data_IF_152360050071
#
_entry.id   IF_152360050071
#
_cell.length_a   1.000
_cell.length_b   1.000
_cell.length_c   1.000
_cell.angle_alpha   90.00
_cell.angle_beta   90.00
_cell.angle_gamma   90.00
#
_symmetry.space_group_name_H-M   'P 1'
#
loop_
_entity.id
_entity.type
_entity.pdbx_description
1 polymer ?
#
# COMPACT_ATOMS: atom_id res chain seq x y z
N UNK A 1 3.44 48.45 20.87
CA UNK A 1 3.03 47.05 21.51
C UNK A 1 3.67 45.88 20.91
N UNK A 2 4.43 45.47 20.47
CA UNK A 2 4.64 44.12 19.10
C UNK A 2 4.59 43.16 20.30
N UNK A 3 3.25 41.99 19.44
CA UNK A 3 2.98 40.79 19.85
C UNK A 3 3.45 39.56 19.29
N UNK A 4 4.70 39.00 19.76
CA UNK A 4 5.47 38.14 19.03
C UNK A 4 4.83 37.06 19.31
N UNK A 5 4.29 36.48 18.45
CA UNK A 5 3.61 35.04 18.34
C UNK A 5 4.63 33.89 18.20
N UNK A 6 4.63 33.43 19.10
CA UNK A 6 5.95 31.98 19.14
C UNK A 6 5.34 31.26 18.51
N UNK A 7 5.88 30.39 17.64
CA UNK A 7 5.73 29.10 17.05
C UNK A 7 6.35 28.22 17.57
N UNK A 8 5.47 26.94 18.29
CA UNK A 8 5.95 25.67 18.69
C UNK A 8 6.28 24.74 17.55
N UNK A 9 6.67 24.49 16.82
CA UNK A 9 6.73 23.26 16.15
C UNK A 9 7.39 21.69 16.67
N UNK A 10 6.24 21.36 17.38
CA UNK A 10 6.52 20.25 17.83
C UNK A 10 7.37 19.09 16.98
N UNK A 11 8.22 18.50 17.53
CA UNK A 11 9.23 17.83 16.96
C UNK A 11 8.48 16.46 16.63
N UNK A 12 8.37 15.58 15.25
CA UNK A 12 7.58 14.47 15.50
C UNK A 12 9.05 13.75 15.81
N UNK A 13 8.84 12.92 16.79
CA UNK A 13 9.35 11.91 17.11
C UNK A 13 9.38 10.84 16.04
N UNK A 14 10.67 10.41 15.59
CA UNK A 14 10.92 9.42 14.14
C UNK A 14 11.45 8.46 15.06
N UNK A 15 10.91 7.83 16.17
CA UNK A 15 11.30 6.61 16.56
C UNK A 15 11.85 5.77 15.56
N UNK A 16 13.16 5.15 15.06
CA UNK A 16 13.57 4.25 14.78
C UNK A 16 12.96 3.23 15.37
N UNK A 17 12.00 2.46 14.89
CA UNK A 17 11.55 1.05 15.79
C UNK A 17 12.39 -0.31 15.46
N UNK A 18 13.42 -0.11 16.44
CA UNK A 18 14.10 -1.61 16.80
C UNK A 18 13.17 -2.51 16.75
N UNK A 19 13.82 -3.94 15.66
CA UNK A 19 13.23 -4.82 15.36
C UNK A 19 12.36 -5.58 16.45
N UNK A 20 11.71 -5.84 16.51
CA UNK A 20 10.85 -6.77 17.95
C UNK A 20 11.69 -7.68 17.82
N UNK A 21 11.60 -8.53 18.97
CA UNK A 21 12.27 -9.65 19.17
C UNK A 21 11.85 -10.96 18.45
N UNK A 22 10.58 -11.10 18.04
CA UNK A 22 9.84 -11.94 17.24
C UNK A 22 10.62 -12.55 16.01
N UNK A 23 11.50 -11.50 15.46
CA UNK A 23 12.31 -11.45 14.19
C UNK A 23 13.70 -12.38 14.19
N UNK A 24 13.83 -13.20 15.04
CA UNK A 24 14.82 -14.30 15.46
C UNK A 24 14.79 -15.25 13.83
N UNK A 25 16.05 -15.27 13.33
CA UNK A 25 15.95 -16.48 11.74
C UNK A 25 15.46 -17.96 12.53
N UNK A 26 14.50 -18.58 11.91
CA UNK A 26 14.62 -19.61 12.25
C UNK A 26 15.27 -20.55 11.73
N UNK A 27 16.56 -20.98 12.51
CA UNK A 27 17.00 -22.76 11.75
C UNK A 27 16.08 -23.89 11.52
N UNK A 28 16.03 -24.13 10.58
CA UNK A 28 14.92 -25.61 10.50
C UNK A 28 16.30 -26.09 10.06
N UNK A 29 15.81 -27.32 11.05
CA UNK A 29 16.88 -28.61 10.52
C UNK A 29 16.46 -28.94 9.16
N UNK A 30 17.49 -29.14 8.73
CA UNK A 30 17.19 -29.26 7.01
C UNK A 30 17.58 -31.38 6.88
N UNK A 31 16.41 -31.90 5.79
CA UNK A 31 16.10 -33.17 5.41
C UNK A 31 16.33 -32.98 3.93
N UNK A 32 16.16 -31.62 3.31
CA UNK A 32 15.04 -31.16 2.11
C UNK A 32 16.62 -30.47 0.97
N UNK A 33 16.09 -30.58 0.16
CA UNK A 33 17.28 -30.32 -1.29
C UNK A 33 17.88 -29.01 -0.89
N UNK A 34 19.48 -29.60 -1.43
CA UNK A 34 20.08 -28.03 -1.39
C UNK A 34 19.78 -26.56 -1.90
N UNK A 35 19.12 -26.87 -3.07
CA UNK A 35 18.92 -25.43 -3.58
C UNK A 35 18.01 -24.46 -3.04
N UNK A 36 17.07 -24.99 -2.20
CA UNK A 36 16.04 -24.06 -1.29
C UNK A 36 16.82 -23.31 -0.18
N UNK A 37 17.58 -23.82 -0.14
CA UNK A 37 18.45 -23.34 1.24
C UNK A 37 19.50 -21.75 0.96
N UNK A 38 19.47 -22.25 0.61
CA UNK A 38 20.38 -20.40 -0.41
C UNK A 38 19.45 -19.28 -0.10
N UNK A 39 18.52 -19.43 0.23
CA UNK A 39 17.42 -17.97 0.06
C UNK A 39 17.30 -17.71 1.05
N UNK A 40 17.20 -18.79 2.33
CA UNK A 40 16.07 -18.57 3.82
C UNK A 40 17.20 -18.10 4.65
N UNK A 41 18.35 -16.91 4.28
CA UNK A 41 19.25 -16.62 5.17
C UNK A 41 18.98 -15.11 4.68
N UNK A 42 18.45 -14.67 3.59
CA UNK A 42 18.23 -13.55 2.90
C UNK A 42 17.09 -13.14 3.26
N UNK A 43 16.27 -13.58 4.24
CA UNK A 43 14.83 -12.49 4.66
C UNK A 43 14.39 -12.99 6.13
N UNK A 44 13.66 -12.02 6.66
CA UNK A 44 13.33 -11.72 7.79
C UNK A 44 12.07 -12.87 8.09
N UNK A 45 11.57 -13.37 8.69
CA UNK A 45 10.83 -14.03 9.01
C UNK A 45 9.13 -13.42 8.83
N UNK A 46 9.36 -11.91 8.68
CA UNK A 46 8.18 -11.00 8.40
C UNK A 46 8.14 -11.30 6.84
N UNK A 47 9.12 -11.83 5.73
CA UNK A 47 9.03 -11.51 4.61
C UNK A 47 10.33 -10.23 3.69
N UNK A 48 10.44 -9.98 4.84
CA UNK A 48 10.94 -8.13 4.29
C UNK A 48 12.81 -8.79 3.87
N UNK A 49 13.49 -8.32 3.62
CA UNK A 49 14.75 -9.15 3.07
C UNK A 49 15.96 -8.32 4.31
N UNK A 50 16.53 -9.24 4.76
CA UNK A 50 17.43 -9.34 5.48
C UNK A 50 18.68 -8.40 4.94
N UNK A 51 18.72 -7.18 5.64
CA UNK A 51 19.65 -6.16 5.33
C UNK A 51 21.22 -6.21 6.20
N UNK A 52 21.36 -7.18 6.80
CA UNK A 52 23.14 -7.71 7.62
C UNK A 52 23.89 -8.11 6.43
N UNK A 53 25.01 -7.64 6.48
CA UNK A 53 26.06 -7.83 5.52
C UNK A 53 27.02 -8.35 6.87
N UNK A 54 27.69 -9.35 6.15
CA UNK A 54 28.94 -9.62 7.41
C UNK A 54 30.40 -8.51 6.69
N UNK A 55 30.80 -8.12 8.14
CA UNK A 55 32.03 -6.82 7.74
C UNK A 55 33.05 -7.21 6.89
N UNK A 56 33.44 -8.53 6.92
CA UNK A 56 34.66 -8.84 5.70
C UNK A 56 34.10 -9.60 4.67
N UNK A 57 32.81 -9.84 4.30
CA UNK A 57 31.91 -9.99 2.93
C UNK A 57 31.95 -9.28 1.57
N UNK A 58 32.59 -9.93 0.62
CA UNK A 58 32.71 -8.58 -0.44
C UNK A 58 31.51 -8.04 -0.58
N UNK A 59 30.28 -7.99 -0.36
CA UNK A 59 29.01 -7.34 -0.38
C UNK A 59 29.78 -5.79 0.72
N UNK A 60 30.09 -6.10 1.16
CA UNK A 60 30.13 -4.92 2.56
C UNK A 60 31.54 -4.34 1.85
N UNK A 61 32.72 -4.50 0.74
CA UNK A 61 33.12 -3.86 0.20
C UNK A 61 32.14 -3.07 -0.75
N UNK A 62 31.67 -3.43 -1.46
CA UNK A 62 30.60 -3.40 -2.67
C UNK A 62 30.13 -1.63 -1.87
N UNK A 63 29.26 -2.03 -0.59
CA UNK A 63 28.48 -1.19 -0.06
C UNK A 63 28.89 -0.19 0.46
N UNK A 64 31.05 -0.52 0.69
CA UNK A 64 31.69 0.99 1.22
C UNK A 64 31.91 1.98 0.06
N UNK A 65 32.50 1.41 -1.15
CA UNK A 65 32.69 1.93 -2.48
C UNK A 65 31.32 2.55 -2.60
N UNK A 66 30.15 1.81 -2.46
CA UNK A 66 28.82 2.78 -3.07
C UNK A 66 28.59 4.00 -2.57
N UNK A 67 28.99 3.97 -0.59
CA UNK A 67 28.99 4.80 0.32
C UNK A 67 29.72 6.25 -0.13
N UNK A 68 30.98 5.96 -0.98
CA UNK A 68 31.91 6.49 -1.09
C UNK A 68 32.04 7.23 -2.40
N UNK A 69 31.97 6.09 -3.65
CA UNK A 69 31.88 6.77 -4.71
C UNK A 69 30.67 7.18 -5.61
N UNK A 70 29.17 6.72 -4.91
CA UNK A 70 28.15 6.81 -5.92
C UNK A 70 27.58 8.64 -5.43
N UNK A 71 27.79 9.71 -6.27
CA UNK A 71 27.12 11.21 -5.98
C UNK A 71 25.56 11.21 -5.26
N UNK A 72 24.99 9.55 -5.33
CA UNK A 72 23.70 9.88 -4.69
C UNK A 72 23.88 9.38 -3.33
N UNK A 73 24.71 8.64 -2.89
CA UNK A 73 24.49 7.65 -1.47
C UNK A 73 25.84 8.26 -0.72
N UNK A 74 26.30 9.51 -1.44
CA UNK A 74 27.15 11.08 -0.75
C UNK A 74 26.52 11.21 0.19
N UNK A 75 24.79 11.77 -0.48
CA UNK A 75 23.99 13.05 0.36
C UNK A 75 23.82 12.50 1.62
N UNK A 76 23.37 13.69 2.43
CA UNK A 76 22.76 13.34 3.84
C UNK A 76 21.70 12.91 3.62
N UNK A 77 21.11 11.63 4.66
CA UNK A 77 20.02 11.11 4.97
C UNK A 77 18.87 11.78 4.42
N UNK A 78 18.82 13.36 4.83
CA UNK A 78 17.23 13.86 4.99
C UNK A 78 17.25 14.01 3.57
N UNK A 79 18.47 14.72 2.38
CA UNK A 79 18.11 14.81 0.90
C UNK A 79 17.74 13.53 0.25
N UNK A 80 18.50 12.76 0.71
CA UNK A 80 18.23 11.03 -0.04
C UNK A 80 16.25 10.28 0.27
N UNK A 81 16.25 10.94 1.87
CA UNK A 81 15.03 10.21 1.72
C UNK A 81 13.79 11.27 1.03
N UNK A 82 14.25 12.25 0.72
CA UNK A 82 13.21 13.45 -0.18
C UNK A 82 13.01 12.68 -1.59
N UNK A 83 14.68 12.73 -2.04
CA UNK A 83 14.44 11.70 -3.28
C UNK A 83 14.08 10.93 -3.38
N UNK A 84 14.27 9.88 -2.80
CA UNK A 84 13.15 8.36 -2.45
C UNK A 84 11.65 8.81 -2.65
N UNK A 85 10.87 9.49 -1.55
CA UNK A 85 9.71 9.83 -1.40
C UNK A 85 9.06 10.54 -3.36
N UNK A 86 9.74 11.42 -3.41
CA UNK A 86 9.52 12.15 -5.03
C UNK A 86 9.65 10.51 -5.71
N UNK A 87 10.34 9.42 -6.02
CA UNK A 87 10.72 8.45 -6.66
C UNK A 87 10.10 7.43 -6.45
N UNK A 88 9.40 7.04 -5.67
CA UNK A 88 7.97 5.91 -5.45
C UNK A 88 7.48 6.33 -4.53
N UNK A 89 6.96 7.98 -4.10
CA UNK A 89 5.81 7.60 -3.35
C UNK A 89 5.07 8.32 -3.97
N UNK A 90 3.82 9.11 -3.68
CA UNK A 90 2.62 10.24 -3.40
C UNK A 90 1.94 9.67 -5.24
N UNK A 91 2.00 8.16 -5.49
CA UNK A 91 1.12 7.31 -6.04
C UNK A 91 0.00 7.13 -5.99
N UNK A 92 -1.03 7.09 -6.73
CA UNK A 92 -2.02 6.06 -7.13
C UNK A 92 -1.90 4.71 -7.89
N UNK A 93 -1.96 3.63 -7.15
CA UNK A 93 -1.35 2.40 -7.79
C UNK A 93 -2.08 1.61 -8.33
N UNK A 94 -2.70 1.86 -9.22
CA UNK A 94 -4.01 0.45 -10.27
C UNK A 94 -3.29 -0.48 -10.50
N UNK A 95 -3.59 -1.33 -9.42
CA UNK A 95 -3.98 -3.19 -9.80
C UNK A 95 -4.83 -3.46 -10.52
N UNK A 96 -4.20 -4.33 -11.40
CA UNK A 96 -5.32 -4.99 -12.32
C UNK A 96 -4.55 -6.34 -12.90
N UNK A 97 -5.63 -7.18 -13.33
CA UNK A 97 -5.14 -8.27 -14.16
C UNK A 97 -4.88 -8.07 -15.47
N UNK A 98 -3.38 -8.29 -15.98
CA UNK A 98 -3.24 -8.42 -17.39
C UNK A 98 -3.44 -9.26 -18.20
N UNK A 99 -4.10 -10.23 -17.97
CA UNK A 99 -4.95 -11.33 -18.74
C UNK A 99 -6.60 -11.16 -18.73
N UNK A 100 -6.56 -10.48 -18.14
CA UNK A 100 -8.36 -9.89 -18.32
C UNK A 100 -8.69 -10.17 -19.64
N UNK A 101 -7.92 -9.12 -20.59
CA UNK A 101 -8.19 -9.04 -22.04
C UNK A 101 -8.10 -11.05 -22.43
N UNK A 102 -7.44 -11.88 -22.11
CA UNK A 102 -7.07 -12.67 -23.46
C UNK A 102 -8.19 -14.56 -22.71
N UNK A 103 -7.91 -14.55 -21.56
CA UNK A 103 -8.18 -16.32 -20.64
C UNK A 103 -8.94 -16.26 -20.03
N UNK A 104 -10.21 -16.81 -19.57
CA UNK A 104 -10.65 -17.08 -18.21
C UNK A 104 -9.62 -18.23 -17.40
N UNK A 105 -8.47 -18.37 -17.15
CA UNK A 105 -8.16 -19.76 -16.45
C UNK A 105 -7.06 -19.34 -15.60
N UNK A 106 -7.22 -19.27 -14.51
CA UNK A 106 -6.90 -19.41 -13.08
C UNK A 106 -5.33 -18.59 -12.51
N UNK A 107 -4.63 -17.87 -13.88
CA UNK A 107 -3.40 -17.44 -13.45
C UNK A 107 -3.67 -15.88 -13.62
N UNK A 108 -4.38 -15.43 -12.53
CA UNK A 108 -4.24 -13.79 -12.08
C UNK A 108 -2.14 -13.15 -12.60
N UNK A 109 -2.45 -12.60 -13.81
CA UNK A 109 -1.24 -11.82 -13.84
C UNK A 109 -1.61 -10.43 -13.21
N UNK A 110 -0.65 -9.88 -11.96
CA UNK A 110 -0.90 -8.83 -11.33
C UNK A 110 0.07 -7.29 -11.98
N UNK A 111 -0.60 -6.66 -13.03
CA UNK A 111 0.09 -5.46 -13.64
C UNK A 111 -0.09 -3.89 -12.74
N UNK A 112 0.42 -3.29 -13.02
CA UNK A 112 0.06 -2.13 -12.47
C UNK A 112 0.22 -0.34 -13.61
N UNK A 113 -0.76 0.11 -13.16
CA UNK A 113 -0.10 1.63 -13.60
C UNK A 113 -0.60 2.55 -12.28
N UNK A 114 0.93 3.78 -12.42
CA UNK A 114 0.77 4.55 -11.50
C UNK A 114 0.34 6.18 -12.05
N UNK A 115 -0.48 7.05 -11.12
CA UNK A 115 -0.77 8.27 -11.42
C UNK A 115 -0.26 8.95 -10.33
N UNK A 116 0.15 10.07 -10.35
CA UNK A 116 0.29 11.01 -9.15
C UNK A 116 -0.51 11.54 -8.13
N UNK A 117 -0.81 11.56 -7.26
CA UNK A 117 -1.88 11.63 -6.30
C UNK A 117 -2.25 13.10 -6.69
N UNK A 118 -1.28 13.82 -6.95
CA UNK A 118 -1.77 15.46 -7.28
C UNK A 118 -1.38 15.78 -8.93
N UNK A 119 -1.76 17.08 -9.30
CA UNK A 119 -1.53 17.36 -10.51
C UNK A 119 -0.59 17.64 -10.30
N UNK A 120 0.73 17.26 -11.47
CA UNK A 120 1.70 17.69 -12.17
C UNK A 120 1.42 18.95 -13.34
N UNK A 121 2.06 19.39 -13.03
CA UNK A 121 2.50 20.59 -14.31
C UNK A 121 3.68 19.37 -15.17
N UNK A 122 3.50 19.78 -16.23
CA UNK A 122 4.09 18.59 -17.20
C UNK A 122 5.31 17.71 -16.72
N UNK A 123 5.18 16.61 -17.23
CA UNK A 123 6.65 15.96 -17.39
C UNK A 123 6.66 15.19 -16.19
N UNK A 124 5.28 14.27 -16.12
CA UNK A 124 5.54 12.97 -14.93
C UNK A 124 6.42 11.77 -15.41
N UNK A 125 7.11 11.05 -15.18
CA UNK A 125 7.91 10.03 -15.17
C UNK A 125 7.12 8.87 -14.65
N UNK A 126 7.12 8.10 -15.43
CA UNK A 126 6.36 7.16 -14.52
C UNK A 126 7.47 6.31 -13.86
N UNK A 127 7.03 5.73 -12.66
CA UNK A 127 7.83 5.08 -11.47
C UNK A 127 7.96 3.76 -11.91
N UNK A 128 8.92 3.58 -11.94
CA UNK A 128 9.28 1.47 -12.35
C UNK A 128 9.53 0.43 -11.15
N UNK A 129 9.45 1.14 -9.70
CA UNK A 129 9.68 0.81 -8.60
C UNK A 129 10.52 -0.39 -8.34
N UNK A 130 11.70 -0.40 -9.06
CA UNK A 130 12.42 -1.13 -9.25
C UNK A 130 13.66 -0.57 -7.98
N UNK A 131 13.77 0.90 -7.74
CA UNK A 131 15.07 1.45 -6.91
C UNK A 131 15.00 0.33 -6.01
N UNK A 132 14.20 -0.12 -5.00
CA UNK A 132 14.97 -1.49 -3.55
C UNK A 132 15.54 -2.13 -4.54
N UNK A 133 15.44 -2.63 -5.84
CA UNK A 133 16.25 -3.84 -6.13
C UNK A 133 17.86 -3.63 -6.46
N UNK A 134 18.44 -2.31 -6.27
CA UNK A 134 19.65 -1.68 -6.81
C UNK A 134 20.81 -2.26 -5.94
N UNK A 135 20.63 -1.82 -4.69
CA UNK A 135 21.06 -2.24 -3.55
C UNK A 135 20.63 -2.25 -2.05
N UNK A 136 21.49 -2.77 -1.35
CA UNK A 136 20.61 -3.06 0.01
C UNK A 136 20.47 -1.47 0.88
N UNK A 137 21.32 -0.70 0.66
CA UNK A 137 21.30 0.91 1.38
C UNK A 137 19.83 1.09 1.00
N UNK A 138 19.84 1.26 -0.63
CA UNK A 138 18.42 1.75 -1.33
C UNK A 138 17.30 1.36 -0.78
N UNK A 139 17.20 0.02 -0.55
CA UNK A 139 16.65 -0.72 -0.11
C UNK A 139 15.78 -0.81 1.33
N UNK A 140 16.88 -0.11 2.11
CA UNK A 140 16.97 -0.08 3.63
C UNK A 140 16.02 1.15 3.86
N UNK A 141 16.37 2.30 3.11
CA UNK A 141 15.81 3.40 2.53
C UNK A 141 14.23 3.74 1.66
N UNK A 142 14.12 2.99 0.48
CA UNK A 142 13.39 3.20 0.20
C UNK A 142 11.93 1.96 0.08
N UNK A 143 12.54 0.73 0.37
CA UNK A 143 11.34 -0.22 -0.05
C UNK A 143 9.92 -0.19 0.92
N UNK A 144 10.20 0.84 2.05
CA UNK A 144 9.03 1.30 2.99
C UNK A 144 8.24 1.94 2.27
N UNK A 145 8.61 3.24 1.56
CA UNK A 145 8.08 4.45 0.89
C UNK A 145 7.11 4.03 -0.41
N UNK A 146 7.37 2.69 -0.91
CA UNK A 146 6.50 2.17 -1.98
C UNK A 146 5.16 1.73 -1.51
N UNK A 147 5.37 1.76 -0.26
CA UNK A 147 3.66 0.82 0.56
C UNK A 147 3.11 2.00 1.05
N UNK A 148 3.99 3.03 1.88
CA UNK A 148 3.53 4.35 3.32
C UNK A 148 3.37 4.94 2.40
N UNK A 149 3.57 5.56 1.35
CA UNK A 149 3.16 6.89 0.68
C UNK A 149 2.42 6.80 -0.50
N UNK A 150 1.50 5.67 -1.10
CA UNK A 150 1.28 5.06 -2.18
C UNK A 150 -0.71 4.78 -1.62
N UNK A 151 -1.18 4.69 -2.47
CA UNK A 151 -2.78 4.67 -2.45
C UNK A 151 -2.63 3.33 -3.37
N UNK A 152 -3.26 2.31 -2.75
CA UNK A 152 -3.33 0.93 -3.85
C UNK A 152 -4.81 0.73 -4.07
N UNK A 153 -5.07 0.85 -5.52
CA UNK A 153 -6.33 0.99 -6.23
C UNK A 153 -6.35 -0.51 -6.64
N UNK A 154 -7.09 -1.22 -6.41
CA UNK A 154 -7.86 -2.74 -7.36
C UNK A 154 -9.05 -2.63 -7.90
N UNK A 155 -8.84 -3.02 -9.60
CA UNK A 155 -9.79 -3.60 -9.85
C UNK A 155 -10.88 -4.10 -9.66
N UNK A 156 -10.56 -5.55 -9.40
CA UNK A 156 -11.45 -6.25 -8.92
C UNK A 156 -11.54 -7.15 -7.50
N UNK A 157 -12.00 -7.98 -6.60
CA UNK A 157 -11.92 -8.77 -5.71
C UNK A 157 -11.00 -9.94 -6.13
N UNK A 158 -10.99 -10.63 -7.57
CA UNK A 158 -9.79 -11.36 -7.30
C UNK A 158 -8.15 -10.84 -7.28
N UNK A 159 -8.33 -9.48 -7.81
CA UNK A 159 -6.68 -8.83 -8.83
C UNK A 159 -6.04 -8.29 -6.72
N UNK A 160 -6.95 -8.16 -6.12
CA UNK A 160 -6.90 -7.64 -4.72
C UNK A 160 -6.65 -8.85 -3.80
N UNK A 161 -7.36 -9.97 -4.04
CA UNK A 161 -6.88 -11.41 -3.35
C UNK A 161 -5.25 -11.93 -3.35
N UNK A 162 -5.20 -11.78 -5.01
CA UNK A 162 -4.27 -12.05 -5.38
C UNK A 162 -3.15 -11.08 -5.11
N UNK A 163 -2.73 -10.12 -4.88
CA UNK A 163 -2.08 -9.33 -4.10
C UNK A 163 -1.84 -9.29 -3.24
N UNK A 164 -3.01 -9.53 -1.77
CA UNK A 164 -2.70 -10.00 -0.61
C UNK A 164 -2.03 -11.15 -0.57
N UNK A 165 -2.09 -12.45 -1.15
CA UNK A 165 -1.59 -13.61 -1.07
C UNK A 165 -0.11 -13.66 -1.60
N UNK A 166 0.23 -12.69 -2.60
CA UNK A 166 1.60 -12.64 -2.99
C UNK A 166 2.60 -11.25 -2.01
N UNK A 167 1.94 -11.19 -1.31
CA UNK A 167 2.74 -9.93 -0.22
C UNK A 167 3.36 -10.83 1.23
N UNK A 168 3.98 -10.52 1.03
CA UNK A 168 5.15 -10.94 2.48
C UNK A 168 4.15 -10.18 3.58
N UNK A 169 4.23 -10.73 4.91
CA UNK A 169 3.32 -10.15 6.14
C UNK A 169 4.01 -8.32 6.21
N UNK A 170 5.07 -7.99 6.51
CA UNK A 170 6.09 -6.83 6.80
C UNK A 170 5.87 -6.04 5.20
N UNK A 171 5.05 -6.35 4.37
CA UNK A 171 4.89 -5.78 3.55
C UNK A 171 3.21 -5.04 3.48
N UNK A 172 2.46 -6.07 3.98
CA UNK A 172 1.21 -5.67 4.39
C UNK A 172 1.19 -4.95 5.44
N UNK A 173 2.08 -4.67 6.54
CA UNK A 173 2.31 -3.97 7.36
C UNK A 173 2.77 -2.62 7.16
N UNK A 174 3.37 -2.58 5.93
CA UNK A 174 3.48 -1.06 5.48
C UNK A 174 2.74 -0.49 4.52
N UNK A 175 1.37 -0.91 4.03
CA UNK A 175 0.52 -0.44 3.29
C UNK A 175 -0.52 0.39 4.33
N UNK A 176 -0.58 1.52 3.71
CA UNK A 176 -1.43 2.51 4.80
C UNK A 176 -2.85 3.19 4.66
N UNK A 177 -2.88 2.83 2.88
CA UNK A 177 -4.32 3.00 2.03
C UNK A 177 -4.67 2.86 0.79
N UNK A 178 -5.71 2.17 0.93
CA UNK A 178 -5.93 1.19 -0.33
C UNK A 178 -7.42 1.70 -0.63
N UNK A 179 -7.85 1.70 -2.13
CA UNK A 179 -9.21 1.84 -2.71
C UNK A 179 -9.63 0.21 -3.11
N UNK A 180 -10.53 0.09 -2.77
CA UNK A 180 -11.58 -1.47 -2.65
C UNK A 180 -12.08 -1.22 -4.03
N UNK A 181 -12.83 -2.68 -4.54
CA UNK A 181 -13.36 -2.64 -5.67
C UNK A 181 -14.50 -2.54 -4.81
N UNK A 182 -15.84 -2.38 -5.82
CA UNK A 182 -17.18 -2.77 -5.79
C UNK A 182 -17.72 -3.85 -5.01
N UNK A 183 -17.03 -4.65 -5.80
CA UNK A 183 -17.11 -6.39 -5.70
C UNK A 183 -16.45 -6.61 -4.58
N UNK A 184 -15.61 -6.14 -4.12
CA UNK A 184 -14.65 -6.21 -2.83
C UNK A 184 -15.70 -6.17 -1.73
N UNK A 185 -15.86 -4.41 -1.99
CA UNK A 185 -16.74 -3.96 -0.92
C UNK A 185 -17.57 -4.61 -0.36
N UNK A 186 -18.96 -4.88 -1.38
CA UNK A 186 -20.14 -6.11 -1.16
C UNK A 186 -20.29 -6.98 -0.31
N UNK A 187 -18.76 -7.93 -0.67
CA UNK A 187 -18.43 -9.24 -0.03
C UNK A 187 -18.11 -8.54 1.48
N UNK A 188 -17.36 -7.64 1.73
CA UNK A 188 -17.10 -7.06 2.90
C UNK A 188 -18.03 -6.61 3.67
N UNK A 189 -18.99 -5.53 3.20
CA UNK A 189 -20.39 -5.60 3.83
C UNK A 189 -21.19 -6.92 4.50
N UNK A 190 -20.98 -7.92 3.74
CA UNK A 190 -21.84 -8.78 4.12
C UNK A 190 -21.00 -9.69 5.42
N UNK A 191 -19.80 -9.48 5.35
CA UNK A 191 -18.97 -10.00 6.33
C UNK A 191 -18.22 -11.45 5.91
N UNK A 192 -18.31 -11.49 4.53
CA UNK A 192 -17.66 -12.74 3.69
C UNK A 192 -16.29 -12.81 3.41
N UNK A 193 -15.35 -11.21 3.81
CA UNK A 193 -14.29 -11.09 4.19
C UNK A 193 -13.72 -10.71 5.41
N UNK A 194 -12.69 -10.92 5.69
CA UNK A 194 -11.82 -10.34 6.65
C UNK A 194 -11.78 -8.56 6.83
N UNK A 195 -11.65 -8.11 7.89
CA UNK A 195 -11.30 -6.93 8.66
C UNK A 195 -10.52 -6.43 7.54
N UNK A 196 -10.39 -5.46 6.63
CA UNK A 196 -9.07 -4.38 6.37
C UNK A 196 -7.68 -4.47 7.50
N UNK A 197 -8.23 -4.31 8.59
CA UNK A 197 -7.15 -4.05 9.65
C UNK A 197 -6.25 -5.48 9.84
N UNK A 198 -7.30 -6.40 9.84
CA UNK A 198 -7.01 -7.73 9.99
C UNK A 198 -5.62 -8.30 8.54
N UNK A 199 -5.91 -7.88 7.54
CA UNK A 199 -4.60 -8.00 6.15
C UNK A 199 -3.64 -6.72 6.22
N UNK A 200 -3.87 -5.46 6.64
CA UNK A 200 -3.09 -4.54 6.49
C UNK A 200 -3.06 -3.72 7.94
N UNK A 201 -2.24 -4.30 8.93
CA UNK A 201 -2.44 -4.26 10.37
C UNK A 201 -1.85 -2.46 10.84
N UNK A 202 -1.82 -1.93 9.74
CA UNK A 202 -1.44 -0.51 9.98
C UNK A 202 -2.24 0.55 8.56
N UNK A 203 -3.27 0.13 8.50
CA UNK A 203 -4.17 0.80 7.48
C UNK A 203 -4.66 1.89 8.11
N UNK A 204 -4.75 3.03 7.34
CA UNK A 204 -4.73 4.94 8.17
C UNK A 204 -6.17 5.04 7.59
N UNK A 205 -6.24 4.59 6.11
CA UNK A 205 -7.29 5.13 4.77
C UNK A 205 -7.49 4.14 4.16
N UNK A 206 -9.40 4.20 4.20
CA UNK A 206 -10.09 3.12 3.21
C UNK A 206 -10.28 3.87 2.23
N UNK A 207 -10.30 3.86 0.88
CA UNK A 207 -10.96 4.72 -0.62
C UNK A 207 -12.66 3.62 -0.75
N UNK A 208 -13.79 3.98 -1.14
CA UNK A 208 -14.78 3.31 -1.20
C UNK A 208 -15.64 3.97 -2.64
N UNK A 209 -15.42 3.51 -3.44
CA UNK A 209 -15.78 3.67 -4.66
C UNK A 209 -17.86 4.38 -4.47
N UNK A 210 -17.57 5.90 -4.75
CA UNK A 210 -18.83 6.69 -4.85
C UNK A 210 -20.09 6.01 -5.47
N UNK A 211 -20.34 4.66 -6.40
CA UNK A 211 -21.56 4.32 -6.49
C UNK A 211 -21.71 3.02 -5.46
N UNK A 212 -21.12 2.92 -4.54
CA UNK A 212 -21.25 1.93 -3.41
C UNK A 212 -22.77 2.77 -2.53
N UNK A 213 -22.32 4.44 -2.45
CA UNK A 213 -23.62 4.71 -1.82
C UNK A 213 -24.77 5.07 -2.87
N UNK A 214 -24.36 5.31 -4.06
CA UNK A 214 -25.58 5.22 -5.09
C UNK A 214 -26.49 3.25 -4.84
N UNK A 215 -25.95 2.56 -4.65
CA UNK A 215 -26.31 1.42 -4.26
C UNK A 215 -27.21 1.16 -3.06
N UNK A 216 -26.28 1.82 -2.27
CA UNK A 216 -27.22 1.77 -0.50
C UNK A 216 -28.37 2.65 -0.48
N UNK A 217 -28.33 3.59 -1.18
CA UNK A 217 -29.71 4.68 -1.37
C UNK A 217 -30.80 3.90 -1.60
N UNK A 218 -30.70 2.81 -2.74
CA UNK A 218 -31.60 2.26 -3.17
C UNK A 218 -32.36 0.90 -1.97
N UNK A 219 -31.63 0.39 -0.92
CA UNK A 219 -31.94 -0.20 0.34
C UNK A 219 -32.61 -0.02 1.52
N UNK A 220 -32.90 1.34 1.05
CA UNK A 220 -34.01 2.27 2.31
C UNK A 220 -34.84 1.00 2.96
N UNK A 221 -34.54 0.46 4.34
CA UNK A 221 -36.11 -0.16 4.63
C UNK A 221 -37.51 0.17 4.61
N UNK A 222 -37.35 1.64 4.37
CA UNK A 222 -39.02 2.76 3.87
C UNK A 222 -39.53 2.93 2.78
N UNK A 223 -39.61 1.79 2.20
CA UNK A 223 -39.83 2.07 0.66
C UNK A 223 -40.30 3.11 -0.20
N UNK A 224 -40.55 4.20 0.43
CA UNK A 224 -41.42 5.35 -0.17
C UNK A 224 -40.64 6.32 -0.42
N UNK A 225 -39.41 6.86 -0.03
CA UNK A 225 -38.42 7.59 -0.22
C UNK A 225 -36.83 6.89 -0.33
N UNK A 226 -36.38 7.91 -1.91
CA UNK A 226 -35.34 7.70 -1.93
C UNK A 226 -33.99 8.12 -0.54
N UNK A 227 -33.49 7.62 -0.18
CA UNK A 227 -32.21 8.21 0.96
C UNK A 227 -31.44 9.53 0.63
N UNK A 228 -31.44 10.20 0.82
CA UNK A 228 -29.84 11.29 0.30
C UNK A 228 -28.92 10.89 -0.32
N UNK A 229 -28.16 11.07 -0.99
CA UNK A 229 -26.67 10.42 -1.09
C UNK A 229 -26.39 10.95 -0.08
N UNK A 230 -26.15 11.75 0.54
CA UNK A 230 -25.04 12.08 1.69
C UNK A 230 -25.56 11.44 3.04
N UNK A 231 -26.39 11.07 3.09
CA UNK A 231 -26.99 10.26 4.10
C UNK A 231 -26.58 8.27 3.81
N UNK A 232 -26.61 8.33 2.97
CA UNK A 232 -26.14 6.88 1.98
C UNK A 232 -24.52 6.94 2.43
N UNK A 233 -23.72 8.26 1.68
CA UNK A 233 -22.82 7.83 2.23
C UNK A 233 -22.08 8.13 3.65
N UNK A 234 -22.90 8.28 4.68
CA UNK A 234 -23.11 9.16 6.13
C UNK A 234 -23.00 7.32 6.63
N UNK A 235 -24.03 6.51 6.51
CA UNK A 235 -24.21 5.12 6.63
C UNK A 235 -23.27 4.26 6.62
N UNK A 236 -22.76 4.62 4.99
CA UNK A 236 -21.65 3.68 4.90
C UNK A 236 -20.14 3.81 5.46
N UNK A 237 -19.77 5.36 5.48
CA UNK A 237 -18.65 5.33 7.06
C UNK A 237 -18.64 4.76 8.16
N UNK A 238 -19.81 5.24 8.44
CA UNK A 238 -20.22 5.03 10.10
C UNK A 238 -20.09 3.21 9.81
N UNK A 239 -20.55 2.38 9.11
CA UNK A 239 -20.00 0.94 9.02
C UNK A 239 -18.94 0.39 8.57
N UNK A 240 -17.91 1.12 8.01
CA UNK A 240 -16.95 1.36 7.84
C UNK A 240 -16.04 1.45 8.97
N UNK A 241 -16.16 2.84 9.53
CA UNK A 241 -15.84 3.07 11.21
C UNK A 241 -15.99 2.20 11.99
N UNK A 242 -17.46 1.42 12.03
CA UNK A 242 -17.67 0.35 13.29
C UNK A 242 -16.95 -0.78 13.00
N UNK A 243 -16.70 -1.40 12.03
CA UNK A 243 -15.84 -2.47 11.78
C UNK A 243 -14.36 -2.39 11.72
N UNK A 244 -13.59 -1.14 11.24
CA UNK A 244 -12.64 -0.75 11.51
C UNK A 244 -12.01 0.01 12.37
N UNK A 245 -12.32 0.84 13.46
CA UNK A 245 -12.76 1.73 14.34
C UNK A 245 -12.30 3.45 14.07
N UNK A 246 -13.04 4.18 14.57
CA UNK A 246 -13.25 5.57 14.68
C UNK A 246 -11.93 6.42 13.98
N UNK A 247 -10.40 6.24 13.99
CA UNK A 247 -9.14 6.58 13.62
C UNK A 247 -9.41 6.32 12.39
N UNK A 248 -9.74 5.41 11.72
CA UNK A 248 -9.50 5.66 10.32
C UNK A 248 -10.33 6.19 9.24
N UNK A 249 -9.79 7.18 8.06
CA UNK A 249 -10.14 8.10 7.26
C UNK A 249 -10.73 7.11 6.44
N UNK A 250 -11.89 7.09 6.09
CA UNK A 250 -13.07 6.63 5.09
C UNK A 250 -12.94 8.37 3.85
N UNK A 251 -12.14 7.41 2.52
CA UNK A 251 -12.81 8.41 1.77
C UNK A 251 -13.51 8.37 0.20
N UNK A 252 -14.03 9.13 -0.72
CA UNK A 252 -15.01 8.35 -2.09
C UNK A 252 -13.81 9.05 -2.58
N UNK A 253 -14.15 7.36 -3.73
CA UNK A 253 -13.69 8.21 -5.01
C UNK A 253 -14.05 7.19 -6.19
N UNK A 254 -13.99 7.91 -7.58
CA UNK A 254 -14.88 7.53 -8.70
C UNK A 254 -15.34 8.67 -9.02
N UNK A 255 -15.34 9.15 -9.62
CA UNK A 255 -16.56 10.07 -10.73
C UNK A 255 -17.79 9.34 -11.17
N UNK A 256 -19.20 9.90 -11.00
CA UNK A 256 -20.20 9.39 -10.91
C UNK A 256 -20.80 9.96 -12.01
N UNK A 257 -19.95 9.60 -12.93
CA UNK A 257 -20.62 10.14 -14.61
C UNK A 257 -21.96 9.53 -14.62
N UNK A 258 -23.26 10.65 -14.83
CA UNK A 258 -24.12 9.81 -14.73
C UNK A 258 -24.75 9.21 -15.91
N UNK A 259 -23.63 8.98 -16.66
CA UNK A 259 -23.61 7.49 -17.81
C UNK A 259 -23.67 6.78 -17.28
N UNK A 260 -22.74 6.55 -16.80
CA UNK A 260 -22.28 4.63 -15.96
C UNK A 260 -23.28 4.10 -15.32
N UNK A 261 -24.17 4.92 -15.13
CA UNK A 261 -25.66 4.03 -13.76
C UNK A 261 -26.44 3.70 -15.18
N UNK A 262 -26.47 3.92 -16.41
CA UNK A 262 -27.52 2.98 -16.93
C UNK A 262 -26.76 2.19 -17.90
N UNK A 263 -25.78 1.71 -17.83
CA UNK A 263 -25.19 0.64 -18.49
C UNK A 263 -24.91 -0.54 -17.96
N UNK A 264 -24.59 -1.00 -16.69
CA UNK A 264 -24.78 -1.91 -15.80
C UNK A 264 -25.57 -3.15 -15.14
N UNK A 265 -27.27 -2.48 -15.02
CA UNK A 265 -28.01 -3.23 -14.46
C UNK A 265 -28.97 -3.32 -15.01
N UNK A 266 -29.41 -4.13 -16.22
CA UNK A 266 -29.67 -5.04 -16.85
C UNK A 266 -28.98 -6.21 -16.55
#
# INVERSE_FOLDING_TARGET
MGSSESNNHSAVDRGSKIPDERTKVVKKKTGGNPHKNLRQGLLYRNGLMNTAIAARSDMMKIAKRNSNESPLLRLPAEIRSKIWEYAVGYHQIEVYDAYFARTRLSNVQLSHVSRPLRATTSGFVKPKYALPTVCRQIYVEAAAMVYTLNNFRFDDRNVMDCFIKHRALGQRRLITSVDVSIAYFRLYTTGARKLLRQTFPNIKRIGVPIVVAHNAQRISPNNSQKELLEDAKKRVVNLVKQKEGSDLKVEWYGECSQNFMNLHFW
#
